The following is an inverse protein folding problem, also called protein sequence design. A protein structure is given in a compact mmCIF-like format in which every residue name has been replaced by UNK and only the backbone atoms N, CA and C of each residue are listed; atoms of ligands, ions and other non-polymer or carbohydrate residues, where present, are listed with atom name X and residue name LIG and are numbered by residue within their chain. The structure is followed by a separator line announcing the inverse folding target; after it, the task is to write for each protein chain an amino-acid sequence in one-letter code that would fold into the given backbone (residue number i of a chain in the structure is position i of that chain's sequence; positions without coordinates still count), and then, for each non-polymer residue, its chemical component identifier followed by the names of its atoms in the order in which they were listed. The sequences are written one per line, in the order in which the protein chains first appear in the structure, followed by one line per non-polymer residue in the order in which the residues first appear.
data_IF_037248865557
#
_entry.id   IF_037248865557
#
_cell.length_a   1.000
_cell.length_b   1.000
_cell.length_c   1.000
_cell.angle_alpha   90.00
_cell.angle_beta   90.00
_cell.angle_gamma   90.00
#
_symmetry.space_group_name_H-M   'P 1'
#
loop_
_entity.id
_entity.type
_entity.pdbx_description
1 polymer ?
#
# COMPACT_ATOMS: atom_id res chain seq x y z
N UNK A 1 32.30 28.22 7.98
CA UNK A 1 30.91 28.08 8.57
C UNK A 1 30.11 27.81 7.67
N UNK A 2 29.77 28.68 6.37
CA UNK A 2 28.92 27.80 5.44
C UNK A 2 28.95 26.58 4.82
N UNK A 3 30.09 26.14 4.59
CA UNK A 3 31.09 24.70 3.70
C UNK A 3 30.24 23.86 4.75
N UNK A 4 30.67 24.12 6.20
CA UNK A 4 29.67 23.80 7.62
C UNK A 4 28.41 22.67 7.58
N UNK A 5 27.85 24.11 7.31
CA UNK A 5 26.17 23.77 7.10
C UNK A 5 25.77 23.38 5.77
N UNK A 6 26.82 23.63 4.82
CA UNK A 6 26.23 22.53 3.01
C UNK A 6 26.76 21.43 3.45
N UNK A 7 27.74 20.67 4.57
CA UNK A 7 27.73 19.99 4.32
C UNK A 7 26.86 18.80 5.23
N UNK A 8 26.30 19.34 6.30
CA UNK A 8 25.34 18.63 7.18
C UNK A 8 24.18 18.65 6.45
N UNK A 9 23.90 19.96 5.40
CA UNK A 9 22.38 19.27 4.70
C UNK A 9 22.93 18.28 3.43
N UNK A 10 23.59 18.38 2.69
CA UNK A 10 24.03 17.06 2.08
C UNK A 10 24.24 16.05 2.73
N UNK A 11 25.29 15.55 4.04
CA UNK A 11 24.94 14.65 4.97
C UNK A 11 23.53 14.03 5.05
N UNK A 12 22.50 14.79 5.51
CA UNK A 12 21.14 14.72 5.91
C UNK A 12 20.22 14.15 4.51
N UNK A 13 20.60 14.65 3.80
CA UNK A 13 19.73 14.49 2.51
C UNK A 13 20.33 12.99 1.52
N UNK A 14 21.72 12.88 2.02
CA UNK A 14 21.74 11.44 1.65
C UNK A 14 21.60 10.62 2.68
N UNK A 15 21.37 10.60 4.01
CA UNK A 15 20.80 9.75 4.38
C UNK A 15 19.06 9.60 4.48
N UNK A 16 18.20 10.54 4.40
CA UNK A 16 17.11 10.56 3.73
C UNK A 16 16.77 9.95 2.39
N UNK A 17 17.70 9.79 1.73
CA UNK A 17 17.69 9.23 0.06
C UNK A 17 18.08 7.31 0.42
N UNK A 18 18.88 7.09 1.21
CA UNK A 18 19.33 6.07 2.11
C UNK A 18 18.31 5.45 2.29
N UNK A 19 17.78 5.83 3.21
CA UNK A 19 16.41 5.67 4.12
C UNK A 19 15.06 5.11 3.17
N UNK A 20 15.20 5.75 2.24
CA UNK A 20 14.28 5.56 0.90
C UNK A 20 13.88 4.78 0.63
N UNK A 21 15.65 4.50 -0.16
CA UNK A 21 15.97 3.04 -0.41
C UNK A 21 15.65 2.06 0.19
N UNK A 22 16.06 1.83 1.35
CA UNK A 22 16.16 0.92 2.25
C UNK A 22 14.39 0.08 2.42
N UNK A 23 13.59 1.43 2.69
CA UNK A 23 12.60 1.56 2.64
C UNK A 23 11.16 0.89 1.76
N UNK A 24 11.55 1.37 -0.03
CA UNK A 24 11.35 0.79 -0.88
C UNK A 24 12.00 -0.58 -1.29
N UNK A 25 12.95 -0.85 -0.87
CA UNK A 25 13.50 -2.41 -0.68
C UNK A 25 12.62 -3.21 0.14
N UNK A 26 12.35 -3.26 1.26
CA UNK A 26 11.64 -3.82 2.11
C UNK A 26 10.32 -3.81 1.85
N UNK A 27 9.49 -3.08 1.62
CA UNK A 27 8.05 -3.11 0.66
C UNK A 27 7.82 -3.56 0.08
N UNK A 28 9.38 -3.87 -1.24
CA UNK A 28 9.02 -4.66 -2.43
C UNK A 28 9.27 -6.50 -2.01
N UNK A 29 9.74 -6.50 -0.75
CA UNK A 29 9.95 -8.08 -0.65
C UNK A 29 8.70 -8.61 0.21
N UNK A 30 7.02 -7.65 0.64
CA UNK A 30 6.38 -8.12 1.01
C UNK A 30 5.80 -8.83 -0.02
N UNK A 31 4.60 -10.26 -0.05
CA UNK A 31 4.02 -10.38 -0.46
C UNK A 31 2.70 -10.75 -0.01
N UNK A 32 1.67 -9.47 -0.43
CA UNK A 32 0.19 -9.68 -0.36
C UNK A 32 -0.67 -10.63 -0.31
N UNK A 33 0.00 -11.30 -1.15
CA UNK A 33 -1.29 -12.87 -1.62
C UNK A 33 -1.15 -13.84 0.08
N UNK A 34 0.21 -13.37 0.75
CA UNK A 34 -0.16 -14.50 1.64
C UNK A 34 -1.04 -14.17 3.11
N UNK A 35 -1.93 -13.07 2.79
CA UNK A 35 -2.75 -12.70 3.46
C UNK A 35 -3.86 -12.16 2.91
N UNK A 36 -4.11 -12.59 1.61
CA UNK A 36 -5.62 -13.09 0.58
C UNK A 36 -5.63 -14.25 0.46
N UNK A 37 -7.03 -14.66 0.24
CA UNK A 37 -7.71 -15.48 -0.47
C UNK A 37 -6.94 -16.13 -1.69
N UNK A 38 -6.68 -17.67 -1.97
CA UNK A 38 -6.06 -17.82 -3.33
C UNK A 38 -7.25 -17.51 -4.42
N UNK A 39 -8.03 -17.78 -4.28
CA UNK A 39 -9.69 -17.19 -5.39
C UNK A 39 -8.39 -15.69 -5.96
N UNK A 40 -8.27 -14.89 -5.45
CA UNK A 40 -7.84 -13.62 -5.58
C UNK A 40 -6.15 -13.49 -5.89
N UNK A 41 -5.70 -14.81 -6.25
CA UNK A 41 -4.10 -14.46 -6.71
C UNK A 41 -3.82 -14.26 -7.75
N UNK A 42 -4.71 -14.77 -8.72
CA UNK A 42 -4.47 -14.86 -10.12
C UNK A 42 -4.77 -13.02 -10.43
N UNK A 43 -6.26 -12.48 -9.48
CA UNK A 43 -6.24 -10.96 -10.22
C UNK A 43 -4.85 -10.15 -8.94
N UNK A 44 -4.78 -10.50 -8.28
CA UNK A 44 -3.19 -9.90 -8.05
C UNK A 44 -1.85 -9.43 -9.07
N UNK A 45 -1.81 -11.18 -9.85
CA UNK A 45 -0.87 -10.94 -10.61
C UNK A 45 -1.48 -9.82 -11.68
N UNK A 46 -2.25 -10.44 -12.10
CA UNK A 46 -2.85 -9.09 -13.16
C UNK A 46 -2.68 -7.14 -12.56
N UNK A 47 -3.08 -7.15 -11.65
CA UNK A 47 -2.97 -5.97 -10.99
C UNK A 47 -1.03 -5.46 -11.04
N UNK A 48 -0.32 -6.07 -10.52
CA UNK A 48 0.90 -6.10 -10.71
C UNK A 48 1.37 -6.07 -11.60
N UNK A 49 1.05 -6.47 -12.73
CA UNK A 49 1.84 -6.57 -14.16
C UNK A 49 0.93 -5.42 -14.83
N UNK A 50 -0.09 -4.46 -14.18
CA UNK A 50 -0.78 -3.38 -14.81
C UNK A 50 -1.68 -3.72 -16.31
N UNK A 51 -2.43 -5.05 -15.93
CA UNK A 51 -2.92 -5.85 -17.23
C UNK A 51 -4.22 -5.03 -17.30
N UNK A 52 -5.16 -4.48 -16.72
CA UNK A 52 -6.20 -3.67 -16.77
C UNK A 52 -6.77 -2.08 -15.99
N UNK A 53 -7.28 -1.29 -16.79
CA UNK A 53 -7.68 -0.45 -15.98
C UNK A 53 -8.87 -0.65 -14.61
N UNK A 54 -9.66 -1.22 -15.32
CA UNK A 54 -10.71 -1.56 -14.35
C UNK A 54 -11.01 -2.91 -13.89
N UNK A 55 -11.48 -2.82 -12.89
CA UNK A 55 -11.36 -4.41 -11.80
C UNK A 55 -13.04 -4.17 -11.32
N UNK A 56 -14.17 -5.35 -12.09
CA UNK A 56 -15.12 -5.66 -11.39
C UNK A 56 -15.08 -6.83 -10.02
N UNK A 57 -16.12 -6.71 -9.23
CA UNK A 57 -14.88 -7.78 -8.31
C UNK A 57 -16.41 -8.31 -7.64
N UNK A 58 -17.51 -8.99 -8.46
CA UNK A 58 -18.82 -9.14 -7.76
C UNK A 58 -18.80 -10.44 -6.83
N UNK A 59 -19.84 -10.87 -5.81
CA UNK A 59 -19.62 -11.65 -4.77
C UNK A 59 -20.48 -10.67 -3.32
N UNK A 60 -20.96 -12.24 -2.75
CA UNK A 60 -21.37 -12.05 -1.59
C UNK A 60 -20.82 -11.36 -0.43
N UNK A 61 -21.58 -11.00 0.58
CA UNK A 61 -20.93 -11.24 1.91
C UNK A 61 -20.03 -12.55 2.26
N UNK A 62 -19.20 -12.14 2.88
CA UNK A 62 -17.99 -13.32 2.96
C UNK A 62 -16.77 -14.19 2.32
N UNK A 63 -17.02 -12.92 1.08
CA UNK A 63 -16.11 -13.48 0.12
C UNK A 63 -14.75 -13.06 -0.05
N UNK A 64 -14.48 -12.48 0.86
CA UNK A 64 -13.23 -11.91 1.31
C UNK A 64 -12.41 -10.80 0.14
N UNK A 65 -13.83 -10.53 -0.35
CA UNK A 65 -13.47 -8.87 -1.01
C UNK A 65 -12.69 -7.49 -0.24
N UNK A 66 -13.06 -7.42 0.53
CA UNK A 66 -12.91 -6.01 1.21
C UNK A 66 -11.51 -6.14 1.80
N UNK A 67 -10.89 -7.65 1.91
CA UNK A 67 -9.53 -8.20 2.80
C UNK A 67 -8.94 -7.76 1.62
N UNK A 68 -8.80 -8.67 0.21
CA UNK A 68 -8.35 -8.07 -0.64
C UNK A 68 -7.74 -6.83 -1.09
N UNK A 69 -9.08 -6.33 -1.52
CA UNK A 69 -8.96 -5.02 -1.98
C UNK A 69 -8.04 -3.79 -1.04
N UNK A 70 -8.36 -4.22 -0.21
CA UNK A 70 -7.87 -3.30 1.90
C UNK A 70 -6.03 -3.61 0.88
N UNK A 71 -6.16 -4.84 0.99
CA UNK A 71 -4.07 -5.27 0.76
C UNK A 71 -3.79 -4.58 -0.59
N UNK A 72 -4.50 -4.95 -1.35
CA UNK A 72 -4.33 -4.45 -3.12
C UNK A 72 -3.98 -3.00 -2.98
N UNK A 73 -4.91 -2.56 -2.09
CA UNK A 73 -4.45 -0.65 -1.75
C UNK A 73 -3.45 -0.35 -1.07
N UNK A 74 -2.92 -0.78 -0.24
CA UNK A 74 -1.85 -0.42 0.65
C UNK A 74 -0.37 -1.44 -0.22
N UNK A 75 -0.80 -2.28 -0.67
CA UNK A 75 0.28 -2.99 -0.91
C UNK A 75 0.90 -1.83 -2.69
N UNK A 76 -0.38 -1.69 -3.42
CA UNK A 76 0.25 -1.05 -4.62
C UNK A 76 0.86 0.70 -4.44
N UNK A 77 0.14 1.17 -3.33
CA UNK A 77 0.76 2.63 -3.06
C UNK A 77 2.46 2.60 -2.10
N UNK A 78 2.37 1.61 -1.24
CA UNK A 78 4.16 1.30 -0.71
C UNK A 78 4.95 0.88 -1.69
N UNK A 79 4.68 -0.05 -3.10
CA UNK A 79 5.20 -0.22 -3.57
C UNK A 79 5.43 0.74 -5.28
N UNK A 80 4.83 2.20 -4.88
CA UNK A 80 5.18 2.58 -6.02
C UNK A 80 6.13 3.54 -6.46
N UNK A 81 7.17 3.49 -7.49
CA UNK A 81 8.46 3.32 -7.19
C UNK A 81 8.66 5.50 -7.49
N UNK A 82 7.80 5.88 -7.83
CA UNK A 82 7.28 7.35 -8.11
C UNK A 82 7.13 7.84 -6.47
N UNK A 83 6.93 7.43 -5.57
CA UNK A 83 6.19 7.56 -3.61
C UNK A 83 5.04 8.55 -4.05
N UNK A 84 4.66 8.51 -5.00
CA UNK A 84 2.87 9.48 -5.55
C UNK A 84 1.69 9.22 -5.64
N UNK A 85 1.74 7.74 -5.37
CA UNK A 85 0.87 6.69 -5.15
C UNK A 85 -0.10 6.93 -4.17
N UNK A 86 -1.61 7.08 -4.82
CA UNK A 86 -2.55 7.32 -3.97
C UNK A 86 -4.05 6.56 -4.30
N UNK A 87 -4.45 6.70 -3.43
CA UNK A 87 -6.02 5.90 -3.34
C UNK A 87 -7.23 6.59 -2.99
N UNK A 88 -8.39 6.56 -3.47
CA UNK A 88 -9.71 7.19 -2.79
C UNK A 88 -10.39 6.10 -2.97
N UNK A 89 -11.69 6.03 -1.59
CA UNK A 89 -12.03 4.68 -1.34
C UNK A 89 -13.42 5.75 -1.27
N UNK A 90 -14.34 5.02 -2.21
CA UNK A 90 -16.00 5.54 -2.04
C UNK A 90 -16.79 4.49 -1.44
N UNK A 91 -17.82 4.89 -1.03
CA UNK A 91 -18.95 3.76 -0.27
C UNK A 91 -20.57 4.45 -0.93
N UNK A 92 -21.00 3.87 -1.16
CA UNK A 92 -22.64 4.49 -1.22
C UNK A 92 -23.25 5.14 0.05
N UNK A 93 -22.78 4.55 1.29
CA UNK A 93 -23.36 5.36 2.48
C UNK A 93 -22.32 5.51 3.50
N UNK A 94 -21.99 7.27 3.29
CA UNK A 94 -20.86 7.73 4.25
C UNK A 94 -20.59 7.26 5.52
N UNK A 95 -22.19 7.14 6.26
CA UNK A 95 -22.10 6.44 7.46
C UNK A 95 -21.20 5.47 8.08
N UNK A 96 -21.28 4.94 7.07
CA UNK A 96 -20.30 3.15 7.19
C UNK A 96 -18.71 3.63 7.07
N UNK A 97 -18.39 4.73 6.30
CA UNK A 97 -17.14 4.69 6.10
C UNK A 97 -15.57 4.45 7.04
N UNK A 98 -16.32 5.31 8.42
CA UNK A 98 -15.47 4.84 9.52
C UNK A 98 -15.12 3.82 9.83
N UNK A 99 -16.51 2.87 10.23
CA UNK A 99 -16.62 1.73 10.80
C UNK A 99 -16.05 0.23 9.78
N UNK A 100 -16.29 0.54 8.59
CA UNK A 100 -15.91 -0.03 7.65
C UNK A 100 -14.55 -0.58 7.16
N UNK A 101 -14.37 0.74 6.15
CA UNK A 101 -13.64 1.12 4.94
C UNK A 101 -11.88 1.96 5.95
N UNK A 102 -12.16 2.65 6.60
CA UNK A 102 -11.02 2.60 7.41
C UNK A 102 -10.53 1.84 7.99
N UNK A 103 -11.25 0.79 9.12
CA UNK A 103 -10.97 -0.59 9.95
C UNK A 103 -10.36 -1.62 9.02
N UNK A 104 -11.19 -1.56 7.88
CA UNK A 104 -10.12 -2.49 6.97
C UNK A 104 -9.13 -2.17 6.42
N UNK A 105 -8.33 -0.99 6.41
CA UNK A 105 -7.39 -0.18 5.62
C UNK A 105 -6.65 -0.71 6.84
N UNK A 106 -6.88 -0.04 7.65
CA UNK A 106 -5.62 -0.44 8.75
C UNK A 106 -5.36 -1.82 9.14
N UNK A 107 -6.61 -2.63 9.28
CA UNK A 107 -6.36 -3.98 8.94
C UNK A 107 -5.01 -4.59 8.01
N UNK A 108 -5.35 -3.85 6.80
CA UNK A 108 -3.81 -4.46 6.07
C UNK A 108 -2.69 -3.92 6.11
N UNK A 109 -2.76 -2.88 6.60
CA UNK A 109 -1.66 -1.85 7.29
C UNK A 109 -0.71 -2.94 8.75
N UNK A 110 -1.84 -3.34 9.27
CA UNK A 110 -1.21 -4.38 10.54
C UNK A 110 -0.49 -6.03 9.89
N UNK A 111 -1.72 -6.62 8.91
CA UNK A 111 -1.34 -7.66 8.09
C UNK A 111 -0.44 -7.12 7.39
N UNK A 112 0.27 -6.42 6.91
CA UNK A 112 1.34 -6.20 5.68
C UNK A 112 2.43 -5.99 6.69
N UNK A 113 2.19 -5.32 8.08
CA UNK A 113 3.34 -5.35 8.90
C UNK A 113 4.17 -4.13 8.85
N UNK A 114 3.68 -2.75 8.45
CA UNK A 114 3.81 -1.55 7.89
C UNK A 114 3.57 -0.45 8.40
N UNK A 115 2.59 -0.53 9.72
CA UNK A 115 2.06 -0.10 10.81
C UNK A 115 3.16 1.35 10.98
N UNK A 116 4.34 0.95 11.18
CA UNK A 116 5.86 2.13 10.79
C UNK A 116 5.54 2.79 10.14
N UNK A 117 5.18 2.94 9.05
CA UNK A 117 5.54 3.76 7.82
C UNK A 117 4.15 4.36 7.54
N UNK A 118 2.87 4.14 7.68
CA UNK A 118 1.46 5.00 7.36
C UNK A 118 1.46 6.10 8.70
#
# INVERSE_FOLDING_TARGET
MELDRLEKRIRALQARKAARAATFERVQGIDPTEHEAAVYHAIHEDIAADAHTYYNLPGGRGSCKSSFVSLEIVDGIQKDPTGTGSAVVFRRWGSTLRESVFAQIQWAIDALGVSDLW
#
